data_IF_634860390086
#
_entry.id   IF_634860390086
#
_cell.length_a   1.000
_cell.length_b   1.000
_cell.length_c   1.000
_cell.angle_alpha   90.00
_cell.angle_beta   90.00
_cell.angle_gamma   90.00
#
_symmetry.space_group_name_H-M   'P 1'
#
loop_
_entity.id
_entity.type
_entity.pdbx_description
1 polymer ?
#
# COMPACT_ATOMS: atom_id res chain seq x y z
N UNK A 1 16.36 17.05 19.17
CA UNK A 1 14.96 17.26 18.43
C UNK A 1 14.32 16.17 17.64
N UNK A 2 14.03 15.63 18.71
CA UNK A 2 13.34 14.10 18.86
C UNK A 2 11.47 15.33 18.58
N UNK A 3 10.82 14.85 17.77
CA UNK A 3 9.33 15.38 17.99
C UNK A 3 8.55 15.53 16.58
N UNK A 4 8.21 14.18 16.26
CA UNK A 4 6.91 13.98 15.15
C UNK A 4 6.69 12.79 14.78
N UNK A 5 7.54 11.53 15.00
CA UNK A 5 7.49 10.74 14.64
C UNK A 5 6.93 9.93 15.96
N UNK A 6 6.57 10.17 16.94
CA UNK A 6 5.77 9.55 17.92
C UNK A 6 4.16 10.09 18.01
N UNK A 7 3.98 10.53 17.12
CA UNK A 7 2.25 10.71 17.20
C UNK A 7 1.57 10.05 16.50
N UNK A 8 2.32 9.60 15.38
CA UNK A 8 1.55 8.32 14.69
C UNK A 8 1.60 6.63 14.76
N UNK A 9 0.49 6.96 15.52
CA UNK A 9 0.34 5.76 16.66
C UNK A 9 0.20 3.96 15.61
N UNK A 10 1.18 3.57 15.39
CA UNK A 10 1.96 1.96 15.76
C UNK A 10 1.17 1.00 15.42
N UNK A 11 -0.34 1.26 15.07
CA UNK A 11 -1.30 0.34 14.50
C UNK A 11 -1.73 0.31 13.36
N UNK A 12 -1.66 1.37 12.91
CA UNK A 12 -2.37 1.60 11.77
C UNK A 12 -1.89 1.25 9.88
N UNK A 13 -2.85 1.17 9.22
CA UNK A 13 -3.21 0.98 8.06
C UNK A 13 -2.52 2.69 7.23
N UNK A 14 -1.40 2.47 7.03
CA UNK A 14 -0.96 3.87 6.50
C UNK A 14 -1.17 4.57 5.14
N UNK A 15 -1.98 5.44 5.15
CA UNK A 15 -3.13 5.92 3.79
C UNK A 15 -1.39 6.80 3.35
N UNK A 16 -1.27 5.90 1.86
CA UNK A 16 -0.18 6.59 0.77
C UNK A 16 0.36 7.77 1.13
N UNK A 17 -1.09 8.43 0.97
CA UNK A 17 -1.05 10.58 1.15
C UNK A 17 -0.04 11.08 2.08
N UNK A 18 -0.08 10.52 3.58
CA UNK A 18 0.51 10.66 4.74
C UNK A 18 1.80 10.65 4.79
N UNK A 19 2.00 9.26 3.83
CA UNK A 19 3.56 8.46 4.15
C UNK A 19 4.18 9.47 2.81
N UNK A 20 3.68 9.71 1.82
CA UNK A 20 4.67 10.44 0.60
C UNK A 20 4.18 11.72 1.15
N UNK A 21 3.14 12.84 1.43
CA UNK A 21 3.51 13.94 2.25
C UNK A 21 5.14 13.96 3.17
N UNK A 22 4.91 13.11 4.15
CA UNK A 22 5.96 12.81 5.09
C UNK A 22 7.39 12.64 4.49
N UNK A 23 7.28 11.61 3.37
CA UNK A 23 8.47 11.76 2.39
C UNK A 23 9.25 12.79 1.57
N UNK A 24 8.36 13.15 1.53
CA UNK A 24 8.64 14.45 1.03
C UNK A 24 9.26 15.51 1.22
N UNK A 25 8.34 15.80 2.80
CA UNK A 25 9.29 16.71 3.59
C UNK A 25 10.40 16.78 4.41
N UNK A 26 10.64 15.08 4.22
CA UNK A 26 11.51 14.50 4.99
C UNK A 26 12.73 14.18 4.20
N UNK A 27 12.52 14.32 2.86
CA UNK A 27 13.50 13.77 1.54
C UNK A 27 14.06 12.54 1.53
N UNK A 28 13.19 11.77 1.92
CA UNK A 28 13.51 9.90 1.61
C UNK A 28 12.41 9.44 0.64
N UNK A 29 12.85 8.63 0.26
CA UNK A 29 11.52 7.57 -0.44
C UNK A 29 11.50 6.35 0.49
N UNK A 30 9.98 6.23 -0.10
CA UNK A 30 9.44 4.68 0.48
C UNK A 30 9.64 3.68 -0.66
N UNK A 31 10.15 2.19 -0.72
CA UNK A 31 9.96 1.23 -1.78
C UNK A 31 8.36 0.52 -1.42
N UNK A 32 8.27 0.22 -2.19
CA UNK A 32 6.79 -0.64 -2.57
C UNK A 32 7.28 -2.02 -3.16
N UNK A 33 6.88 -3.00 -2.72
CA UNK A 33 7.61 -4.21 -2.71
C UNK A 33 6.35 -4.94 -2.93
N UNK A 34 6.41 -6.33 -3.95
CA UNK A 34 5.71 -7.38 -4.53
C UNK A 34 5.87 -8.53 -3.67
N UNK A 35 4.82 -8.50 -2.71
CA UNK A 35 4.47 -9.55 -1.49
C UNK A 35 4.06 -10.61 -2.37
N UNK A 36 4.00 -11.99 -2.18
CA UNK A 36 3.10 -12.65 -2.91
C UNK A 36 3.00 -13.89 -1.54
N UNK A 37 4.12 -14.42 -0.65
CA UNK A 37 4.44 -15.40 -0.09
C UNK A 37 4.71 -14.29 1.51
N UNK A 38 4.43 -15.94 2.18
CA UNK A 38 3.94 -15.54 3.88
C UNK A 38 5.98 -14.96 4.08
N UNK A 39 6.85 -16.09 3.38
CA UNK A 39 8.11 -15.29 3.39
C UNK A 39 8.84 -14.34 3.27
N UNK A 40 8.29 -13.73 1.83
CA UNK A 40 8.62 -12.65 1.05
C UNK A 40 8.10 -11.78 2.07
N UNK A 41 7.22 -11.66 2.90
CA UNK A 41 6.47 -10.80 3.60
C UNK A 41 7.55 -10.63 5.40
N UNK A 42 7.84 -12.07 5.65
CA UNK A 42 8.51 -11.79 6.51
C UNK A 42 10.11 -11.06 6.22
N UNK A 43 10.69 -11.20 5.35
CA UNK A 43 12.01 -10.48 4.54
C UNK A 43 11.95 -9.17 4.62
N UNK A 44 10.90 -9.03 4.17
CA UNK A 44 10.17 -7.36 3.88
C UNK A 44 10.59 -6.66 5.45
N UNK A 45 9.59 -7.44 5.97
CA UNK A 45 9.66 -6.88 7.71
C UNK A 45 10.91 -6.97 8.49
N UNK A 46 11.79 -7.97 8.46
CA UNK A 46 12.97 -8.07 9.10
C UNK A 46 14.36 -7.17 8.71
N UNK A 47 13.95 -6.57 7.40
CA UNK A 47 14.77 -5.94 6.83
C UNK A 47 14.50 -4.43 7.02
N UNK A 48 13.37 -4.44 7.16
CA UNK A 48 12.81 -2.63 7.49
C UNK A 48 12.62 -2.62 9.10
N UNK A 49 12.41 -3.73 10.06
CA UNK A 49 12.70 -2.96 11.49
C UNK A 49 13.93 -2.54 12.29
N UNK A 50 15.01 -2.82 12.11
CA UNK A 50 15.67 -2.54 12.49
C UNK A 50 16.22 -1.13 11.70
N UNK A 51 15.85 -0.49 11.07
CA UNK A 51 16.25 0.49 10.22
C UNK A 51 14.51 1.66 11.35
N UNK A 52 13.41 1.27 11.41
CA UNK A 52 12.55 1.68 11.73
C UNK A 52 11.82 2.27 10.05
N UNK A 53 12.69 1.76 8.93
CA UNK A 53 11.89 1.76 7.91
C UNK A 53 9.89 1.76 7.61
N UNK A 54 9.85 2.56 6.67
CA UNK A 54 8.05 2.14 6.90
C UNK A 54 7.93 1.18 5.48
N UNK A 55 7.05 0.93 5.14
CA UNK A 55 6.87 -0.25 4.08
C UNK A 55 5.92 -0.16 3.15
N UNK A 56 5.47 -0.50 1.81
CA UNK A 56 4.47 -0.78 1.77
C UNK A 56 4.78 -1.61 0.44
N UNK A 57 3.57 -2.70 1.12
CA UNK A 57 3.45 -3.88 0.54
C UNK A 57 2.78 -4.51 -0.83
N UNK A 58 2.65 -4.84 -2.20
CA UNK A 58 1.44 -5.08 -2.56
C UNK A 58 1.77 -6.60 -3.52
N UNK A 59 0.72 -7.29 -3.30
CA UNK A 59 0.07 -8.61 -4.19
C UNK A 59 -0.10 -8.27 -5.53
N UNK A 60 0.43 -9.46 -6.36
CA UNK A 60 -0.02 -9.67 -7.97
C UNK A 60 -1.48 -9.75 -7.71
N UNK A 61 -1.78 -9.68 -9.25
CA UNK A 61 -3.72 -10.33 -9.01
C UNK A 61 -3.43 -11.61 -9.13
N UNK A 62 -2.23 -12.16 -9.67
CA UNK A 62 -2.13 -13.91 -9.76
C UNK A 62 -2.07 -14.17 -8.47
N UNK A 63 -0.93 -13.51 -7.15
CA UNK A 63 -1.13 -13.88 -5.94
C UNK A 63 -2.76 -13.73 -5.11
N UNK A 64 -3.30 -12.85 -5.63
CA UNK A 64 -4.92 -12.63 -5.27
C UNK A 64 -5.51 -13.38 -5.48
N UNK A 65 -5.62 -14.58 -6.92
CA UNK A 65 -6.23 -15.38 -7.08
C UNK A 65 -6.03 -16.49 -6.70
N UNK A 66 -4.72 -16.52 -6.05
CA UNK A 66 -4.63 -18.63 -5.69
C UNK A 66 -4.85 -17.96 -4.41
N UNK A 67 -4.23 -17.34 -3.38
CA UNK A 67 -4.29 -17.12 -2.17
C UNK A 67 -5.47 -16.48 -1.31
N UNK A 68 -6.16 -15.72 -2.80
CA UNK A 68 -7.48 -14.93 -2.04
C UNK A 68 -7.42 -13.79 -1.42
N UNK A 69 -8.23 -12.99 -1.35
CA UNK A 69 -8.45 -11.43 -0.68
C UNK A 69 -8.26 -11.74 0.91
N UNK A 70 -9.18 -12.75 1.74
CA UNK A 70 -9.42 -12.83 3.02
C UNK A 70 -7.75 -13.26 3.88
N UNK A 71 -6.71 -14.08 3.25
CA UNK A 71 -6.09 -14.46 3.63
C UNK A 71 -5.03 -13.33 3.89
N UNK A 72 -4.72 -13.00 2.79
CA UNK A 72 -3.82 -11.93 2.41
C UNK A 72 -3.81 -10.81 3.40
N UNK A 73 -5.51 -10.32 4.07
CA UNK A 73 -5.74 -9.36 4.83
C UNK A 73 -5.31 -10.05 6.05
N UNK A 74 -5.12 -11.08 6.33
CA UNK A 74 -4.98 -11.73 7.70
C UNK A 74 -3.89 -11.97 8.09
N UNK A 75 -2.75 -12.04 6.97
CA UNK A 75 -1.14 -11.97 6.81
C UNK A 75 -0.74 -10.81 7.03
N UNK A 76 -1.57 -9.27 6.62
CA UNK A 76 -0.75 -8.63 6.74
C UNK A 76 -1.34 -7.74 8.69
N UNK A 77 -2.26 -8.30 9.11
CA UNK A 77 -3.10 -8.64 10.67
C UNK A 77 -2.35 -8.91 11.10
N UNK A 78 -1.40 -9.66 10.94
CA UNK A 78 -0.25 -10.81 11.87
C UNK A 78 1.13 -9.71 11.85
N UNK A 79 1.07 -9.43 10.75
CA UNK A 79 2.50 -8.78 10.65
C UNK A 79 2.16 -7.32 11.32
N UNK A 80 0.96 -6.40 11.58
CA UNK A 80 0.85 -5.04 11.87
C UNK A 80 0.82 -5.78 13.55
N UNK A 81 0.26 -6.10 14.19
CA UNK A 81 0.44 -7.10 15.51
C UNK A 81 1.99 -7.65 15.84
N UNK A 82 2.55 -8.11 14.94
CA UNK A 82 4.07 -8.50 15.05
C UNK A 82 5.13 -7.56 15.22
N UNK A 83 4.99 -6.08 14.42
CA UNK A 83 5.96 -5.64 13.82
C UNK A 83 4.96 -3.94 14.15
N UNK A 84 4.40 -3.69 15.30
CA UNK A 84 3.81 -2.41 16.18
C UNK A 84 4.88 -1.18 15.86
N UNK A 85 6.64 -0.91 15.88
CA UNK A 85 7.25 -0.13 15.58
C UNK A 85 7.28 0.57 14.32
N UNK A 86 6.94 0.01 13.40
CA UNK A 86 7.19 0.30 11.60
C UNK A 86 5.84 0.09 11.26
N UNK A 87 5.32 1.20 9.97
CA UNK A 87 4.45 1.74 9.65
C UNK A 87 4.44 0.55 8.21
N UNK A 88 3.16 -0.05 8.04
CA UNK A 88 2.68 -0.10 6.88
C UNK A 88 1.52 -0.25 6.09
N UNK A 89 1.78 -0.25 4.99
CA UNK A 89 0.99 0.45 4.03
C UNK A 89 0.32 -0.86 3.25
N UNK A 90 -0.69 -1.37 3.13
CA UNK A 90 -1.40 -2.73 1.65
C UNK A 90 -1.34 -2.15 0.83
N UNK A 91 -1.09 -2.19 -0.67
CA UNK A 91 -1.32 -1.04 -1.99
C UNK A 91 -2.06 -2.47 -2.50
N UNK A 92 -2.92 -2.13 -3.40
CA UNK A 92 -3.34 -2.69 -4.71
C UNK A 92 -3.06 -2.11 -6.13
N UNK A 93 -2.21 -3.03 -6.84
CA UNK A 93 -1.81 -2.69 -7.94
C UNK A 93 -2.82 -3.31 -9.13
N UNK A 94 -3.13 -2.13 -9.91
CA UNK A 94 -4.08 -2.39 -11.34
C UNK A 94 -5.35 -2.53 -10.80
N UNK A 95 -6.21 -1.58 -10.88
CA UNK A 95 -8.09 -1.37 -10.91
C UNK A 95 -8.10 -0.76 -11.91
N UNK A 96 -8.27 -1.14 -13.59
CA UNK A 96 -8.54 -0.34 -14.65
C UNK A 96 -9.81 0.40 -14.64
N UNK A 97 -10.76 -0.48 -13.64
CA UNK A 97 -12.11 0.16 -14.02
C UNK A 97 -12.76 0.62 -12.24
N UNK A 98 -13.39 1.96 -12.56
CA UNK A 98 -14.25 2.49 -10.70
C UNK A 98 -14.72 1.54 -10.11
N UNK A 99 -15.53 0.44 -10.83
CA UNK A 99 -15.95 -0.50 -10.19
C UNK A 99 -15.45 -1.21 -9.03
N UNK A 100 -14.02 -1.63 -9.71
CA UNK A 100 -13.04 -2.01 -8.82
C UNK A 100 -12.46 -1.65 -7.86
N UNK A 101 -12.66 -0.22 -7.58
CA UNK A 101 -12.30 0.78 -6.48
C UNK A 101 -12.92 0.18 -5.47
N UNK A 102 -14.68 0.00 -5.12
CA UNK A 102 -15.51 -0.33 -4.14
C UNK A 102 -15.02 -0.98 -3.79
N UNK A 103 -14.96 -2.70 -4.36
CA UNK A 103 -14.13 -3.64 -3.55
C UNK A 103 -13.29 -4.45 -3.04
N UNK A 104 -12.04 -3.10 -3.47
CA UNK A 104 -11.03 -3.33 -3.05
C UNK A 104 -10.55 -2.46 -1.47
N UNK A 105 -11.94 -1.62 -1.18
CA UNK A 105 -11.64 -1.08 0.10
C UNK A 105 -12.30 -2.01 1.21
N UNK A 106 -13.43 -2.71 0.29
CA UNK A 106 -14.21 -4.03 1.30
C UNK A 106 -13.28 -4.91 1.68
N UNK A 107 -12.27 -5.02 0.30
CA UNK A 107 -11.04 -5.76 0.91
C UNK A 107 -10.10 -5.58 1.66
N UNK A 108 -10.22 -4.04 2.83
CA UNK A 108 -9.01 -3.38 3.52
C UNK A 108 -7.93 -3.31 2.55
N UNK A 109 -7.48 -2.93 1.53
CA UNK A 109 -6.41 -2.62 0.83
C UNK A 109 -6.62 -0.84 1.78
N UNK A 110 -5.19 -0.61 2.07
CA UNK A 110 -5.51 0.72 2.41
C UNK A 110 -5.40 2.04 1.20
N UNK A 111 -4.70 1.37 -0.20
CA UNK A 111 -4.82 2.25 -1.39
C UNK A 111 -5.18 1.31 -2.81
N UNK A 112 -5.67 2.09 -3.24
CA UNK A 112 -5.98 1.89 -4.68
C UNK A 112 -4.81 2.33 -5.92
N UNK A 113 -4.35 1.75 -6.81
CA UNK A 113 -3.64 2.62 -8.23
C UNK A 113 -4.17 1.96 -8.94
N UNK A 114 -5.51 3.27 -9.55
CA UNK A 114 -6.09 3.33 -11.04
C UNK A 114 -5.37 3.40 -12.35
N UNK A 115 -4.87 2.80 -13.03
CA UNK A 115 -3.74 2.65 -14.12
C UNK A 115 -4.65 2.97 -15.30
N UNK A 116 -4.62 4.05 -15.70
CA UNK A 116 -5.43 4.78 -16.73
C UNK A 116 -4.56 4.75 -18.38
N UNK A 117 -3.20 4.11 -17.99
CA UNK A 117 -2.73 4.67 -19.33
C UNK A 117 -2.76 3.31 -20.32
N UNK A 118 -3.53 2.31 -19.92
CA UNK A 118 -3.65 1.05 -20.82
C UNK A 118 -5.37 1.29 -21.54
N UNK A 119 -6.07 2.37 -20.97
CA UNK A 119 -7.35 2.66 -21.35
C UNK A 119 -7.22 3.72 -23.06
N UNK A 120 -8.23 3.48 -23.60
CA UNK A 120 -8.26 3.68 -25.01
C UNK A 120 -8.48 5.29 -24.87
N UNK A 121 -7.81 6.43 -24.77
CA UNK A 121 -8.27 7.58 -24.66
C UNK A 121 -9.10 7.80 -25.93
N UNK A 122 -10.88 7.72 -25.67
CA UNK A 122 -11.48 8.38 -26.57
C UNK A 122 -10.94 10.17 -26.80
N UNK A 123 -10.40 10.39 -27.96
CA UNK A 123 -10.29 11.91 -28.19
C UNK A 123 -11.23 12.88 -27.70
N UNK A 124 -12.25 12.45 -27.38
CA UNK A 124 -13.23 13.48 -27.08
C UNK A 124 -13.06 14.04 -25.16
N UNK A 125 -12.26 13.54 -24.31
CA UNK A 125 -12.45 13.93 -22.72
C UNK A 125 -11.67 14.81 -23.13
N UNK A 126 -10.91 16.22 -23.79
CA UNK A 126 -10.88 17.24 -23.36
C UNK A 126 -12.12 18.17 -23.24
N UNK A 127 -12.96 17.95 -22.67
CA UNK A 127 -13.71 18.88 -22.44
C UNK A 127 -13.16 20.46 -22.42
N UNK A 128 -13.96 21.39 -23.32
CA UNK A 128 -14.15 22.78 -22.89
C UNK A 128 -14.03 23.15 -21.56
N UNK A 129 -13.43 23.26 -21.33
CA UNK A 129 -13.33 24.51 -19.70
C UNK A 129 -11.70 24.67 -19.50
N UNK A 130 -11.66 26.03 -19.82
CA UNK A 130 -10.02 26.48 -19.29
C UNK A 130 -9.45 26.36 -17.83
#
# INVERSE_FOLDING_TARGET
MELQIERMNILALQLLRQLRGYAAEHQFTVAVFYVNTLEQLQADMQTADPCGSPTVNQNSESARKHTGNPFIRHLFRVVIESYSRISVAMHRVYGALPAVGARVIQASFSLIMMDGHCLKINKYTIGEHA
#
